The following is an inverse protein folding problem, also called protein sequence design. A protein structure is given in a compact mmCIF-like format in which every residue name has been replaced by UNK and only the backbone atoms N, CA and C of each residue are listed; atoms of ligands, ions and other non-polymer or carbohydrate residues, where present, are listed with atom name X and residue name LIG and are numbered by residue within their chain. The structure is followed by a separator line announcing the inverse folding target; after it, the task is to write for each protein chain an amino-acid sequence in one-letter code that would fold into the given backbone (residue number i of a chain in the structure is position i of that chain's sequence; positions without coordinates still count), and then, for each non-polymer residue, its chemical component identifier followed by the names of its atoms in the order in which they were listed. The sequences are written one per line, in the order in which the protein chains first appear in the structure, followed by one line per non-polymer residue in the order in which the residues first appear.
data_IF_752492379477
#
_entry.id   IF_752492379477
#
_cell.length_a   1.000
_cell.length_b   1.000
_cell.length_c   1.000
_cell.angle_alpha   90.00
_cell.angle_beta   90.00
_cell.angle_gamma   90.00
#
_symmetry.space_group_name_H-M   'P 1'
#
loop_
_entity.id
_entity.type
_entity.pdbx_description
1 polymer ?
#
# COMPACT_ATOMS: atom_id res chain seq x y z
N UNK A 1 -31.16 -2.48 25.39
CA UNK A 1 -31.18 -3.10 24.23
C UNK A 1 -30.98 -2.69 22.77
N UNK A 2 -30.00 -2.92 22.58
CA UNK A 2 -29.30 -2.25 21.00
C UNK A 2 -30.50 -2.06 20.51
N UNK A 3 -30.65 -0.81 19.07
CA UNK A 3 -30.73 -1.08 17.94
C UNK A 3 -29.45 0.15 16.93
N UNK A 4 -28.71 -0.58 16.71
CA UNK A 4 -27.72 -0.03 15.78
C UNK A 4 -27.31 -1.31 14.79
N UNK A 5 -27.39 -1.88 14.17
CA UNK A 5 -27.08 -2.91 13.60
C UNK A 5 -27.68 -2.72 11.84
N UNK A 6 -26.14 -2.08 11.47
CA UNK A 6 -26.26 -1.94 9.84
C UNK A 6 -26.01 -3.03 8.87
N UNK A 7 -26.98 -4.08 8.61
CA UNK A 7 -26.79 -4.91 7.67
C UNK A 7 -26.63 -4.38 6.39
N UNK A 8 -25.36 -4.48 5.46
CA UNK A 8 -25.19 -4.58 4.19
C UNK A 8 -24.75 -5.91 3.76
N UNK A 9 -25.44 -6.85 3.10
CA UNK A 9 -24.77 -8.13 2.43
C UNK A 9 -24.49 -8.07 0.97
N UNK A 10 -23.44 -7.99 1.00
CA UNK A 10 -22.65 -8.45 -0.16
C UNK A 10 -22.22 -10.38 -0.12
N UNK A 11 -22.85 -10.92 -0.95
CA UNK A 11 -22.65 -12.15 -1.46
C UNK A 11 -21.28 -12.31 -2.13
N UNK A 12 -19.96 -12.58 -1.66
CA UNK A 12 -18.87 -12.90 -2.25
C UNK A 12 -18.24 -14.47 -1.44
N UNK A 13 -18.50 -15.49 -2.20
CA UNK A 13 -18.06 -16.84 -1.20
C UNK A 13 -18.15 -17.25 -0.27
N UNK A 14 -19.18 -17.33 0.15
CA UNK A 14 -20.50 -18.24 1.48
C UNK A 14 -19.53 -18.09 2.27
N UNK A 15 -18.81 -17.15 2.52
CA UNK A 15 -18.22 -16.84 4.18
C UNK A 15 -19.26 -15.47 4.76
N UNK A 16 -19.96 -15.15 5.22
CA UNK A 16 -21.10 -14.33 6.11
C UNK A 16 -19.21 -13.73 6.71
N UNK A 17 -18.29 -12.84 6.52
CA UNK A 17 -17.30 -12.02 6.85
C UNK A 17 -18.46 -10.54 7.56
N UNK A 18 -18.34 -11.36 9.32
CA UNK A 18 -19.01 -9.73 10.52
C UNK A 18 -17.94 -8.96 10.31
N UNK A 19 -18.25 -8.07 9.46
CA UNK A 19 -17.49 -6.68 9.89
C UNK A 19 -18.17 -5.86 10.66
N UNK A 20 -17.46 -5.53 12.12
CA UNK A 20 -18.07 -4.33 13.46
C UNK A 20 -17.84 -3.74 13.17
N UNK A 21 -16.48 -3.21 12.46
CA UNK A 21 -15.60 -2.00 12.56
C UNK A 21 -16.25 -0.75 11.68
N UNK A 22 -16.84 0.45 12.52
CA UNK A 22 -16.91 1.66 11.73
C UNK A 22 -16.36 2.35 10.78
N UNK A 23 -14.90 2.55 10.86
CA UNK A 23 -14.21 2.74 9.65
C UNK A 23 -14.62 2.00 8.73
N UNK A 24 -14.10 1.19 8.45
CA UNK A 24 -14.41 -0.35 7.56
C UNK A 24 -16.06 -0.38 6.91
N UNK A 25 -17.17 -0.09 7.50
CA UNK A 25 -18.45 0.67 7.08
C UNK A 25 -18.12 1.97 5.79
N UNK A 26 -17.66 3.05 6.55
CA UNK A 26 -17.58 4.09 5.59
C UNK A 26 -16.48 3.74 4.80
N UNK A 27 -15.87 2.92 4.77
CA UNK A 27 -15.10 2.52 3.33
C UNK A 27 -15.59 1.85 2.30
N UNK A 28 -16.58 1.01 2.81
CA UNK A 28 -17.47 0.18 2.12
C UNK A 28 -18.79 1.04 1.26
N UNK A 29 -18.88 1.89 2.21
CA UNK A 29 -20.21 2.93 0.90
C UNK A 29 -19.51 3.92 0.54
N UNK A 30 -18.13 4.37 0.69
CA UNK A 30 -17.04 5.33 -0.21
C UNK A 30 -16.83 4.37 -1.40
N UNK A 31 -16.50 3.69 -1.33
CA UNK A 31 -16.62 2.27 -2.72
C UNK A 31 -17.29 1.80 -3.34
N UNK A 32 -18.92 1.93 -2.97
CA UNK A 32 -19.91 1.49 -3.33
C UNK A 32 -20.11 2.90 -4.50
N UNK A 33 -20.14 3.99 -3.68
CA UNK A 33 -20.23 5.82 -4.54
C UNK A 33 -19.04 5.74 -5.66
N UNK A 34 -18.02 5.29 -5.77
CA UNK A 34 -17.10 5.24 -6.60
C UNK A 34 -17.46 4.46 -7.65
N UNK A 35 -17.88 3.75 -7.51
CA UNK A 35 -18.54 2.55 -8.39
C UNK A 35 -19.69 3.31 -9.31
N UNK A 36 -20.29 4.06 -8.87
CA UNK A 36 -21.68 4.74 -9.35
C UNK A 36 -20.97 6.41 -10.20
N UNK A 37 -19.81 6.61 -9.24
CA UNK A 37 -19.66 7.87 -10.47
C UNK A 37 -18.04 7.62 -11.25
N UNK A 38 -18.06 6.11 -11.24
CA UNK A 38 -17.25 6.12 -12.88
C UNK A 38 -17.84 5.48 -14.07
N UNK A 39 -18.77 6.91 -14.58
CA UNK A 39 -19.68 6.98 -15.73
C UNK A 39 -18.34 7.67 -17.05
N UNK A 40 -17.42 7.91 -16.38
CA UNK A 40 -16.81 8.13 -17.48
C UNK A 40 -15.20 7.05 -17.88
N UNK A 41 -16.04 6.35 -18.29
CA UNK A 41 -15.11 5.00 -19.41
C UNK A 41 -14.32 6.31 -20.47
N UNK A 42 -13.11 6.24 -20.51
CA UNK A 42 -12.82 5.87 -21.24
C UNK A 42 -13.22 5.82 -22.56
N UNK A 43 -13.96 6.17 -23.28
CA UNK A 43 -14.54 5.09 -24.44
C UNK A 43 -13.81 4.92 -25.57
N UNK A 44 -13.11 3.65 -25.20
CA UNK A 44 -13.08 2.36 -26.79
C UNK A 44 -14.02 2.49 -27.42
N UNK A 45 -15.37 3.21 -27.48
CA UNK A 45 -16.38 2.78 -27.95
C UNK A 45 -16.62 3.95 -29.00
N UNK A 46 -16.42 4.48 -30.55
CA UNK A 46 -16.61 5.39 -31.28
C UNK A 46 -18.64 5.27 -30.95
N UNK A 47 -18.65 6.47 -30.69
CA UNK A 47 -19.94 6.99 -30.43
C UNK A 47 -20.88 6.98 -31.64
N UNK A 48 -19.84 7.62 -32.90
CA UNK A 48 -20.64 7.53 -34.19
C UNK A 48 -20.76 6.22 -34.60
N UNK A 49 -20.10 5.42 -34.80
CA UNK A 49 -20.74 4.05 -35.01
C UNK A 49 -21.23 3.20 -33.86
N UNK A 50 -21.25 3.49 -32.66
CA UNK A 50 -21.70 2.44 -31.50
C UNK A 50 -20.77 1.46 -31.55
N UNK A 51 -19.44 1.31 -32.39
CA UNK A 51 -18.30 -0.23 -31.89
C UNK A 51 -16.98 0.49 -31.77
N UNK A 52 -16.31 -0.14 -31.65
CA UNK A 52 -15.07 -0.04 -30.66
C UNK A 52 -14.54 0.75 -32.18
N UNK A 53 -13.68 1.75 -31.17
CA UNK A 53 -12.51 2.89 -32.17
C UNK A 53 -11.69 2.06 -33.12
N UNK A 54 -11.90 2.00 -34.28
CA UNK A 54 -10.35 1.68 -35.62
C UNK A 54 -10.09 2.85 -35.95
N UNK A 55 -8.36 2.78 -36.02
CA UNK A 55 -7.69 3.90 -36.13
C UNK A 55 -8.71 5.60 -35.89
N UNK A 56 -7.78 5.57 -34.58
CA UNK A 56 -8.26 6.59 -33.72
C UNK A 56 -7.77 7.87 -34.17
N UNK A 57 -8.41 8.81 -34.01
CA UNK A 57 -8.02 9.91 -34.62
C UNK A 57 -8.62 10.82 -33.41
N UNK A 58 -7.51 12.04 -32.63
CA UNK A 58 -8.08 12.92 -31.79
C UNK A 58 -8.74 14.14 -32.36
N UNK A 59 -9.59 14.61 -32.31
CA UNK A 59 -10.59 16.14 -32.44
C UNK A 59 -9.83 17.27 -31.92
N UNK A 60 -9.59 19.00 -32.18
CA UNK A 60 -9.05 19.67 -31.11
C UNK A 60 -9.63 19.78 -29.91
N UNK A 61 -10.76 19.26 -29.68
CA UNK A 61 -11.22 19.29 -28.15
C UNK A 61 -10.87 17.98 -27.64
N UNK A 62 -9.88 16.84 -27.65
CA UNK A 62 -9.44 15.93 -27.28
C UNK A 62 -10.14 14.93 -27.09
N UNK A 63 -11.54 14.90 -27.81
CA UNK A 63 -12.75 13.62 -28.47
C UNK A 63 -12.04 12.91 -29.01
N UNK A 64 -12.10 11.32 -29.07
CA UNK A 64 -11.51 9.92 -30.10
C UNK A 64 -12.35 9.52 -30.63
N UNK A 65 -12.44 9.34 -31.81
CA UNK A 65 -13.19 8.71 -32.79
C UNK A 65 -12.71 8.06 -33.59
N UNK A 66 -13.44 6.51 -34.76
CA UNK A 66 -12.76 6.62 -35.67
C UNK A 66 -12.42 7.69 -36.63
N UNK A 67 -11.51 7.13 -37.06
CA UNK A 67 -10.57 7.92 -38.75
C UNK A 67 -12.04 8.42 -39.56
N UNK A 68 -12.59 7.02 -40.26
CA UNK A 68 -13.50 7.14 -40.95
C UNK A 68 -14.91 7.62 -40.81
N UNK A 69 -15.53 7.46 -39.54
CA UNK A 69 -16.25 8.09 -38.80
C UNK A 69 -16.49 9.41 -39.01
N UNK A 70 -15.21 10.15 -38.77
CA UNK A 70 -15.17 11.68 -38.64
C UNK A 70 -15.02 12.20 -40.21
N UNK A 71 -14.34 11.44 -41.08
CA UNK A 71 -14.58 11.91 -42.44
C UNK A 71 -15.67 11.50 -43.50
N UNK A 72 -16.65 10.52 -42.95
CA UNK A 72 -17.76 10.49 -43.37
C UNK A 72 -18.94 11.90 -42.84
N UNK A 73 -19.01 12.17 -41.54
CA UNK A 73 -19.10 13.06 -40.84
C UNK A 73 -18.68 14.38 -42.03
N UNK A 74 -17.59 14.65 -41.70
CA UNK A 74 -17.00 15.85 -42.83
C UNK A 74 -17.71 16.10 -43.88
N UNK A 75 -17.95 14.43 -44.83
CA UNK A 75 -18.26 15.00 -45.95
C UNK A 75 -20.02 15.04 -46.13
N UNK A 76 -20.67 14.77 -45.26
CA UNK A 76 -22.25 14.49 -45.04
C UNK A 76 -22.51 16.03 -44.54
N UNK A 77 -21.66 16.67 -43.79
CA UNK A 77 -22.09 17.90 -43.13
C UNK A 77 -21.15 19.27 -43.64
N UNK A 78 -20.81 19.75 -44.71
CA UNK A 78 -20.20 20.65 -45.50
C UNK A 78 -20.36 22.34 -44.78
N UNK A 79 -19.57 22.50 -43.89
CA UNK A 79 -19.57 24.11 -43.39
C UNK A 79 -20.29 23.85 -41.71
N UNK A 80 -20.53 22.70 -41.33
CA UNK A 80 -20.95 22.14 -39.72
C UNK A 80 -19.80 21.54 -39.00
N UNK A 81 -18.82 21.40 -39.44
CA UNK A 81 -17.78 21.03 -38.51
C UNK A 81 -17.76 20.88 -37.15
N UNK A 82 -18.73 20.14 -36.14
CA UNK A 82 -18.62 20.41 -34.85
C UNK A 82 -18.40 18.87 -34.21
N UNK A 83 -17.83 18.80 -33.23
CA UNK A 83 -17.49 17.52 -32.24
C UNK A 83 -19.13 17.27 -32.09
N UNK A 84 -18.83 15.74 -32.21
CA UNK A 84 -20.38 14.94 -31.96
C UNK A 84 -21.07 14.88 -30.60
N UNK A 85 -20.33 15.18 -29.72
CA UNK A 85 -19.90 15.44 -27.89
C UNK A 85 -19.86 16.58 -27.24
N UNK A 86 -19.42 17.46 -27.90
CA UNK A 86 -19.13 18.79 -26.94
C UNK A 86 -19.22 19.62 -28.30
N UNK A 87 -19.81 19.51 -29.59
CA UNK A 87 -19.87 20.51 -30.20
C UNK A 87 -19.13 21.80 -30.39
N UNK A 88 -17.87 21.75 -30.29
CA UNK A 88 -16.66 22.26 -30.15
C UNK A 88 -16.47 22.31 -31.63
N UNK A 89 -16.39 23.33 -32.43
CA UNK A 89 -16.09 23.74 -34.10
C UNK A 89 -14.56 22.77 -34.41
N UNK A 90 -14.59 22.12 -35.85
CA UNK A 90 -13.35 21.60 -36.24
C UNK A 90 -12.35 21.51 -36.32
N UNK A 91 -11.13 22.08 -35.74
CA UNK A 91 -9.98 23.17 -36.92
C UNK A 91 -9.31 21.66 -36.97
N UNK A 92 -9.12 21.25 -36.17
CA UNK A 92 -7.63 20.29 -36.76
C UNK A 92 -8.07 19.00 -36.30
N UNK A 93 -7.13 17.68 -37.01
CA UNK A 93 -7.03 16.28 -36.39
C UNK A 93 -5.93 15.79 -36.97
N UNK A 94 -5.92 15.07 -35.44
CA UNK A 94 -4.58 14.24 -34.78
C UNK A 94 -4.86 12.95 -34.49
N UNK A 95 -3.89 12.72 -36.31
CA UNK A 95 -3.39 10.95 -35.64
C UNK A 95 -2.86 10.10 -34.41
N UNK A 96 -3.71 9.56 -33.55
CA UNK A 96 -3.25 9.21 -32.21
C UNK A 96 -2.88 7.80 -32.73
N UNK A 97 -1.35 8.07 -32.24
CA UNK A 97 -1.12 6.03 -32.72
C UNK A 97 -1.85 5.15 -31.82
N UNK A 98 -2.01 3.88 -31.99
CA UNK A 98 -2.42 2.54 -31.25
C UNK A 98 -1.80 3.10 -29.79
N UNK A 99 -2.44 3.27 -28.91
CA UNK A 99 -2.16 3.79 -27.39
C UNK A 99 -3.36 3.15 -27.11
N UNK A 100 -3.51 1.81 -27.28
CA UNK A 100 -3.80 0.46 -26.45
C UNK A 100 -4.94 1.35 -25.37
N UNK A 101 -6.31 1.38 -25.51
CA UNK A 101 -7.30 1.72 -24.92
C UNK A 101 -7.58 0.25 -24.17
N UNK A 102 -6.28 -0.18 -23.26
CA UNK A 102 -6.28 -1.68 -22.39
C UNK A 102 -6.93 -0.80 -21.44
N UNK A 103 -7.12 0.03 -20.52
CA UNK A 103 -7.54 -0.34 -19.41
C UNK A 103 -9.54 0.12 -19.24
N UNK A 104 -10.10 -0.58 -19.16
CA UNK A 104 -11.11 -0.80 -18.62
C UNK A 104 -11.34 0.09 -17.16
N UNK A 105 -12.45 0.31 -16.74
CA UNK A 105 -12.47 1.52 -15.61
C UNK A 105 -12.27 -0.13 -14.42
N UNK A 106 -12.08 -1.00 -14.58
CA UNK A 106 -11.86 -2.24 -13.89
C UNK A 106 -10.64 -2.46 -13.56
N UNK A 107 -9.75 -2.42 -14.97
CA UNK A 107 -8.17 -2.17 -14.78
C UNK A 107 -7.59 -1.67 -14.18
N UNK A 108 -8.05 -0.69 -14.27
CA UNK A 108 -7.64 0.77 -13.25
C UNK A 108 -7.92 0.73 -11.64
N UNK A 109 -9.42 0.30 -11.51
CA UNK A 109 -9.53 -0.35 -10.06
C UNK A 109 -8.61 -0.96 -9.39
N UNK A 110 -8.55 -2.56 -10.30
CA UNK A 110 -7.60 -3.51 -10.01
C UNK A 110 -5.61 -2.83 -9.57
N UNK A 111 -5.59 -2.39 -10.52
CA UNK A 111 -4.00 -1.28 -10.61
C UNK A 111 -4.09 -1.15 -8.78
N UNK A 112 -5.02 0.31 -8.84
CA UNK A 112 -4.99 0.57 -7.69
C UNK A 112 -5.26 -0.58 -6.56
N UNK A 113 -6.31 -1.28 -6.42
CA UNK A 113 -6.08 -1.89 -5.38
C UNK A 113 -4.95 -3.05 -5.24
N UNK A 114 -3.84 -3.04 -6.12
CA UNK A 114 -2.47 -3.79 -6.14
C UNK A 114 -2.10 -3.44 -5.55
N UNK A 115 -1.65 -1.94 -5.19
CA UNK A 115 -0.59 -0.89 -5.05
C UNK A 115 -0.68 -0.74 -3.61
N UNK A 116 -2.58 -1.17 -3.46
CA UNK A 116 -2.35 -0.53 -1.96
C UNK A 116 -2.33 -1.54 -0.78
N UNK A 117 -2.63 -3.47 -1.98
CA UNK A 117 -2.66 -4.34 -0.93
C UNK A 117 -0.77 -4.63 -0.73
N UNK A 118 -0.06 -4.19 -2.05
CA UNK A 118 1.71 -4.04 -1.90
C UNK A 118 2.16 -2.98 -0.49
N UNK A 119 1.71 -1.83 -0.50
CA UNK A 119 2.07 -0.68 0.34
C UNK A 119 1.53 -1.29 1.74
N UNK A 120 0.88 -1.98 2.07
CA UNK A 120 0.46 -2.40 3.14
C UNK A 120 1.38 -3.89 3.79
N UNK A 121 1.34 -4.54 2.67
CA UNK A 121 2.24 -5.86 3.16
C UNK A 121 3.42 -5.74 3.34
N UNK A 122 4.12 -4.49 2.90
CA UNK A 122 5.12 -3.69 2.92
C UNK A 122 5.48 -3.17 4.56
N UNK A 123 4.45 -2.15 4.67
CA UNK A 123 4.46 -1.88 6.29
C UNK A 123 4.59 -3.11 7.13
N UNK A 124 3.89 -4.20 7.04
CA UNK A 124 3.53 -5.54 7.94
C UNK A 124 5.12 -5.57 8.25
N UNK A 125 5.76 -6.31 6.97
CA UNK A 125 7.31 -6.51 6.98
C UNK A 125 8.10 -5.51 7.94
N UNK A 126 7.94 -4.47 7.88
CA UNK A 126 8.55 -3.38 8.39
C UNK A 126 8.61 -3.32 9.85
N UNK A 127 6.97 -3.81 10.19
CA UNK A 127 6.66 -3.92 11.61
C UNK A 127 7.48 -4.93 12.27
N UNK A 128 7.06 -6.03 11.43
CA UNK A 128 7.78 -7.60 12.01
C UNK A 128 9.03 -7.72 12.35
N UNK A 129 9.77 -7.01 11.08
CA UNK A 129 11.15 -6.61 11.02
C UNK A 129 11.69 -5.85 12.65
N UNK A 130 10.91 -5.09 12.82
CA UNK A 130 11.37 -4.24 14.29
C UNK A 130 11.09 -4.84 15.37
N UNK A 131 10.01 -5.76 15.58
CA UNK A 131 9.65 -6.32 16.36
C UNK A 131 10.68 -7.79 16.78
N UNK A 132 11.43 -8.53 15.55
CA UNK A 132 12.10 -9.32 15.34
C UNK A 132 13.31 -8.99 16.05
N UNK A 133 13.75 -7.33 15.83
CA UNK A 133 14.98 -6.41 16.42
C UNK A 133 14.94 -6.20 17.88
N UNK A 134 13.33 -6.03 18.52
CA UNK A 134 13.24 -5.99 19.56
C UNK A 134 13.90 -7.11 20.32
N UNK A 135 13.58 -8.60 20.00
CA UNK A 135 13.33 -9.65 20.68
C UNK A 135 14.44 -9.91 20.61
N UNK A 136 15.16 -10.15 19.54
CA UNK A 136 16.91 -10.22 19.81
C UNK A 136 17.55 -9.22 20.25
N UNK A 137 17.32 -7.71 20.64
CA UNK A 137 18.06 -6.86 21.43
C UNK A 137 17.51 -7.49 23.01
N UNK A 138 15.85 -8.00 23.52
CA UNK A 138 15.58 -8.20 24.60
C UNK A 138 16.91 -9.63 24.98
N UNK A 139 16.85 -10.55 23.98
CA UNK A 139 17.40 -11.68 24.28
C UNK A 139 19.42 -11.50 24.99
N UNK A 140 19.50 -10.58 24.14
CA UNK A 140 20.97 -10.31 23.65
C UNK A 140 21.34 -9.89 26.15
N UNK A 141 20.45 -8.69 25.80
CA UNK A 141 20.02 -7.80 27.21
C UNK A 141 19.98 -9.10 28.44
N UNK A 142 19.11 -9.68 28.39
CA UNK A 142 19.17 -10.91 28.97
C UNK A 142 20.30 -12.05 29.33
N UNK A 143 21.49 -12.26 28.51
CA UNK A 143 22.35 -13.05 28.30
C UNK A 143 23.44 -12.22 28.78
N UNK A 144 23.32 -10.64 28.77
CA UNK A 144 24.48 -9.70 28.97
C UNK A 144 24.21 -9.74 30.79
N UNK A 145 22.84 -9.32 31.30
CA UNK A 145 22.62 -9.45 32.88
C UNK A 145 22.86 -11.04 33.31
N UNK A 146 22.43 -11.79 32.94
CA UNK A 146 23.14 -13.39 33.37
C UNK A 146 24.59 -13.62 33.68
N UNK A 147 25.14 -12.75 32.59
CA UNK A 147 26.74 -13.24 32.62
C UNK A 147 27.65 -12.30 33.63
N UNK A 148 26.48 -11.12 34.00
CA UNK A 148 27.11 -10.02 35.21
C UNK A 148 26.89 -11.06 36.43
N UNK A 149 25.37 -11.48 36.74
CA UNK A 149 25.17 -12.72 37.97
C UNK A 149 26.18 -13.24 38.27
N UNK A 150 26.70 -14.33 37.03
CA UNK A 150 28.07 -15.29 37.03
C UNK A 150 29.40 -14.57 37.68
N UNK A 151 29.48 -13.57 36.76
CA UNK A 151 30.93 -13.00 37.05
C UNK A 151 31.27 -12.43 38.81
N UNK A 152 29.61 -11.91 39.61
CA UNK A 152 29.93 -11.34 40.78
C UNK A 152 29.51 -12.84 41.70
N UNK A 153 28.45 -13.70 41.44
CA UNK A 153 28.95 -14.81 42.19
C UNK A 153 30.19 -15.37 42.44
N UNK A 154 31.19 -15.91 41.17
CA UNK A 154 32.12 -15.90 41.23
C UNK A 154 32.74 -15.13 41.60
N UNK A 155 33.07 -14.10 42.08
CA UNK A 155 33.89 -12.78 42.58
C UNK A 155 33.63 -13.34 43.74
N UNK A 156 32.14 -13.37 44.50
CA UNK A 156 32.10 -13.69 46.09
C UNK A 156 32.94 -15.46 46.87
N UNK A 157 32.60 -15.91 45.52
CA UNK A 157 33.46 -17.35 45.86
C UNK A 157 35.27 -17.23 46.28
N UNK A 158 35.68 -16.65 45.22
CA UNK A 158 36.83 -16.06 45.57
C UNK A 158 37.42 -15.54 46.50
N UNK A 159 36.46 -14.73 47.04
CA UNK A 159 36.38 -13.37 48.49
C UNK A 159 36.61 -14.43 49.30
N UNK A 160 35.63 -15.01 49.67
CA UNK A 160 34.94 -16.60 50.80
C UNK A 160 36.22 -17.37 50.96
N UNK A 161 37.33 -17.64 50.06
CA UNK A 161 37.76 -19.19 49.82
C UNK A 161 39.69 -18.80 50.44
N UNK A 162 39.72 -17.81 49.67
CA UNK A 162 41.14 -16.96 49.68
C UNK A 162 42.18 -15.80 49.71
N UNK A 163 42.26 -14.87 50.64
CA UNK A 163 42.55 -13.69 50.26
C UNK A 163 43.57 -12.87 49.53
N UNK A 164 44.68 -14.05 48.73
CA UNK A 164 45.90 -14.31 47.96
C UNK A 164 45.16 -14.37 46.20
N UNK A 165 44.04 -14.23 46.16
CA UNK A 165 44.05 -14.02 44.78
C UNK A 165 43.39 -12.95 44.38
N UNK A 166 43.66 -11.64 45.00
CA UNK A 166 43.87 -10.05 44.64
C UNK A 166 44.17 -10.02 43.41
N UNK A 167 45.12 -10.79 42.31
CA UNK A 167 45.06 -10.49 40.65
C UNK A 167 43.60 -10.42 39.50
N UNK A 168 42.84 -11.84 40.42
CA UNK A 168 42.30 -12.37 39.46
C UNK A 168 40.49 -11.62 39.93
N UNK A 169 40.76 -11.29 41.49
CA UNK A 169 39.53 -10.18 41.84
C UNK A 169 39.95 -9.36 40.78
N UNK A 170 40.79 -8.69 40.82
CA UNK A 170 41.34 -7.81 39.76
C UNK A 170 40.54 -7.48 38.74
N UNK A 171 41.06 -8.46 38.08
CA UNK A 171 40.48 -8.83 36.83
C UNK A 171 38.96 -9.05 36.29
N UNK A 172 38.60 -9.82 37.52
CA UNK A 172 36.61 -10.25 37.04
C UNK A 172 36.34 -8.73 37.62
N UNK A 173 36.89 -7.90 38.36
CA UNK A 173 36.20 -6.42 38.70
C UNK A 173 35.71 -5.49 37.60
N UNK A 174 37.11 -5.70 36.64
CA UNK A 174 36.88 -4.82 35.19
C UNK A 174 36.68 -5.22 34.09
N UNK A 175 36.21 -7.03 34.35
CA UNK A 175 35.42 -7.80 33.43
C UNK A 175 33.81 -7.09 33.55
N UNK A 176 33.30 -6.97 35.07
CA UNK A 176 32.31 -6.70 35.20
C UNK A 176 32.02 -5.22 34.75
N UNK A 177 32.59 -4.29 35.96
CA UNK A 177 32.32 -3.20 35.24
C UNK A 177 32.10 -2.89 33.61
N UNK A 178 32.94 -3.47 32.91
CA UNK A 178 33.04 -3.10 31.53
C UNK A 178 31.35 -3.58 31.04
N UNK A 179 31.01 -5.06 31.22
CA UNK A 179 29.77 -5.42 31.16
C UNK A 179 28.40 -4.81 31.84
N UNK A 180 29.10 -4.15 33.00
CA UNK A 180 27.63 -2.92 33.60
C UNK A 180 28.00 -2.36 32.56
N UNK A 181 28.49 -1.09 31.95
CA UNK A 181 28.69 -0.26 31.16
C UNK A 181 28.05 -0.90 29.51
N UNK A 182 28.00 -1.47 29.65
CA UNK A 182 27.53 -2.08 28.41
C UNK A 182 25.45 -2.11 28.54
N UNK A 183 25.50 -2.93 29.69
CA UNK A 183 24.10 -3.25 30.33
C UNK A 183 23.15 -1.77 30.53
N UNK A 184 24.10 -0.84 30.96
CA UNK A 184 23.46 0.53 31.34
C UNK A 184 22.89 1.02 29.76
N UNK A 185 24.50 1.50 28.44
CA UNK A 185 23.95 1.57 28.01
C UNK A 185 22.62 0.95 26.97
N UNK A 186 22.44 0.05 27.22
CA UNK A 186 21.45 -0.75 26.48
C UNK A 186 19.85 -0.39 27.07
N UNK A 187 19.91 0.39 28.24
CA UNK A 187 18.41 1.00 28.98
C UNK A 187 17.89 2.01 27.98
N UNK A 188 16.60 1.64 27.49
CA UNK A 188 15.65 2.74 26.68
C UNK A 188 15.99 4.49 27.46
N UNK A 189 16.25 5.17 26.94
CA UNK A 189 16.60 6.52 26.71
C UNK A 189 15.00 7.00 27.63
#
# INVERSE_FOLDING_TARGET
MNKNEFFALSKLNNQKLQINDPKLAVILIQLHNLSIQSKNSMNCICTICLDDIKTPISLNCGHVFCQDCILQLKKSQPGNQKCPLCRITLLHTIAVKEQQCTQSPLDILILKQQIVQQALIQGQQQLDQFQQFQIKFSTIKKRLINKLVDIQCQKDLLVLNQPNFTQQINQLHEKQNLLQNIVNDLKPQ
#
